data_IF_748656710987
#
_entry.id   IF_748656710987
#
_cell.length_a   1.000
_cell.length_b   1.000
_cell.length_c   1.000
_cell.angle_alpha   90.00
_cell.angle_beta   90.00
_cell.angle_gamma   90.00
#
_symmetry.space_group_name_H-M   'P 1'
#
loop_
_entity.id
_entity.type
_entity.pdbx_description
1 polymer ?
#
# COMPACT_ATOMS: atom_id res chain seq x y z
N UNK A 1 12.65 -12.76 -20.77
CA UNK A 1 13.88 -12.48 -20.11
C UNK A 1 14.33 -10.49 -19.95
N UNK A 2 14.57 -10.11 -21.50
CA UNK A 2 15.15 -8.39 -21.49
C UNK A 2 14.21 -7.70 -20.66
N UNK A 3 12.85 -7.95 -20.70
CA UNK A 3 12.31 -6.67 -20.54
C UNK A 3 12.42 -6.98 -18.38
N UNK A 4 12.23 -8.01 -17.63
CA UNK A 4 12.22 -8.12 -16.25
C UNK A 4 13.78 -7.95 -15.73
N UNK A 5 14.55 -7.56 -16.77
CA UNK A 5 16.39 -7.40 -16.49
C UNK A 5 16.43 -5.83 -16.80
N UNK A 6 15.52 -5.48 -17.36
CA UNK A 6 15.55 -3.59 -17.38
C UNK A 6 15.24 -3.70 -16.37
N UNK A 7 13.87 -3.79 -16.25
CA UNK A 7 13.34 -3.64 -15.00
C UNK A 7 13.67 -3.48 -13.81
N UNK A 8 14.21 -4.62 -13.14
CA UNK A 8 15.42 -4.30 -12.15
C UNK A 8 16.58 -3.84 -11.84
N UNK A 9 17.69 -3.10 -13.51
CA UNK A 9 18.31 -2.65 -13.42
C UNK A 9 17.79 -1.28 -12.96
N UNK A 10 16.51 -0.60 -13.92
CA UNK A 10 15.81 0.55 -13.52
C UNK A 10 15.61 0.80 -12.22
N UNK A 11 15.12 -0.14 -11.44
CA UNK A 11 14.88 -0.35 -10.02
C UNK A 11 16.39 0.13 -9.07
N UNK A 12 17.49 -0.72 -9.56
CA UNK A 12 18.89 -0.32 -8.74
C UNK A 12 19.56 1.26 -9.09
N UNK A 13 18.73 1.52 -10.08
CA UNK A 13 19.65 2.94 -10.63
C UNK A 13 18.65 4.05 -9.35
N UNK A 14 17.37 3.42 -8.96
CA UNK A 14 16.53 4.27 -8.42
C UNK A 14 16.75 3.86 -6.57
N UNK A 15 17.27 2.82 -6.25
CA UNK A 15 17.61 2.27 -5.23
C UNK A 15 18.80 3.13 -4.68
N UNK A 16 19.68 3.25 -5.91
CA UNK A 16 21.39 3.72 -5.43
C UNK A 16 20.68 5.05 -5.24
N UNK A 17 20.25 5.78 -6.12
CA UNK A 17 20.24 7.28 -5.91
C UNK A 17 19.33 7.75 -4.71
N UNK A 18 18.30 6.64 -3.93
CA UNK A 18 17.91 6.77 -2.99
C UNK A 18 18.80 6.67 -1.45
N UNK A 19 19.81 5.34 -1.67
CA UNK A 19 20.84 5.75 -0.58
C UNK A 19 21.79 6.33 -0.66
N UNK A 20 22.35 7.26 -1.80
CA UNK A 20 23.09 8.53 -2.20
C UNK A 20 22.18 9.58 -1.69
N UNK A 21 21.29 9.84 -1.33
CA UNK A 21 20.16 11.03 -0.81
C UNK A 21 20.03 10.29 0.54
N UNK A 22 19.84 9.49 1.27
CA UNK A 22 20.29 8.80 2.57
C UNK A 22 18.23 9.05 2.67
N UNK A 23 17.59 8.47 1.41
CA UNK A 23 15.88 8.19 1.77
C UNK A 23 15.85 6.46 1.44
N UNK A 24 14.65 6.24 1.75
CA UNK A 24 14.27 4.87 1.35
C UNK A 24 13.37 5.09 0.33
N UNK A 25 13.48 4.13 -0.46
CA UNK A 25 12.69 3.70 -1.75
C UNK A 25 11.74 2.87 -1.59
N UNK A 26 10.33 3.01 -1.58
CA UNK A 26 9.07 2.10 -1.62
C UNK A 26 8.40 1.79 -3.04
N UNK A 27 9.11 0.63 -3.20
CA UNK A 27 7.57 0.23 -4.07
C UNK A 27 6.27 -0.43 -4.05
N UNK A 28 5.19 -0.06 -4.38
CA UNK A 28 4.15 -0.19 -4.22
C UNK A 28 3.59 -1.12 -5.45
N UNK A 29 3.04 -2.57 -4.96
CA UNK A 29 2.51 -3.24 -5.66
C UNK A 29 1.30 -3.12 -6.63
N UNK A 30 1.03 -3.68 -7.65
CA UNK A 30 -0.15 -3.65 -8.23
C UNK A 30 -0.40 -4.34 -8.76
N UNK A 31 -1.81 -4.95 -9.58
CA UNK A 31 -2.10 -5.83 -10.24
C UNK A 31 -1.69 -5.48 -11.57
N UNK A 32 -1.03 -6.72 -12.37
CA UNK A 32 -0.84 -6.72 -13.87
C UNK A 32 0.77 -6.15 -14.02
N UNK A 33 1.34 -6.12 -12.60
CA UNK A 33 2.74 -5.44 -12.60
C UNK A 33 3.81 -6.58 -12.51
N UNK A 34 4.66 -6.40 -12.25
CA UNK A 34 6.05 -7.41 -11.76
C UNK A 34 6.13 -8.30 -10.52
N UNK A 35 5.67 -6.98 -9.47
CA UNK A 35 5.53 -7.03 -8.30
C UNK A 35 4.26 -6.93 -8.16
N UNK A 36 3.01 -7.79 -8.44
CA UNK A 36 1.38 -7.62 -8.01
C UNK A 36 1.20 -8.95 -6.98
N UNK A 37 2.34 -9.70 -6.71
CA UNK A 37 2.15 -10.47 -5.73
C UNK A 37 3.13 -10.58 -4.34
N UNK A 38 3.03 -10.96 -2.99
CA UNK A 38 4.04 -11.06 -2.53
C UNK A 38 4.88 -11.71 -3.00
N UNK A 39 5.21 -13.09 -4.07
CA UNK A 39 6.87 -13.60 -4.08
C UNK A 39 7.51 -12.79 -5.45
N UNK A 40 6.40 -11.99 -6.33
CA UNK A 40 6.92 -10.72 -7.60
C UNK A 40 7.74 -10.01 -6.73
N UNK A 41 7.40 -9.47 -5.53
CA UNK A 41 7.98 -8.62 -4.48
C UNK A 41 9.13 -8.79 -4.07
N UNK A 42 9.40 -9.91 -3.19
CA UNK A 42 10.17 -10.57 -2.72
C UNK A 42 11.05 -11.27 -4.08
N UNK A 43 10.91 -11.60 -5.09
CA UNK A 43 12.11 -11.78 -5.97
C UNK A 43 12.49 -10.38 -6.91
N UNK A 44 12.21 -9.64 -6.74
CA UNK A 44 12.15 -8.25 -7.18
C UNK A 44 13.47 -7.20 -5.96
N UNK A 45 12.83 -7.76 -4.75
CA UNK A 45 13.88 -6.85 -3.77
C UNK A 45 14.98 -7.78 -3.43
N UNK A 46 14.99 -9.27 -3.68
CA UNK A 46 16.12 -10.29 -4.18
C UNK A 46 17.33 -9.71 -4.65
N UNK A 47 16.69 -9.18 -5.99
CA UNK A 47 17.21 -9.12 -7.25
C UNK A 47 18.28 -7.16 -7.38
N UNK A 48 17.44 -6.80 -6.82
CA UNK A 48 18.29 -5.72 -6.39
C UNK A 48 18.57 -5.18 -5.49
N UNK A 49 18.59 -6.30 -4.81
CA UNK A 49 19.60 -6.48 -3.28
C UNK A 49 20.38 -4.72 -2.77
N UNK A 50 19.60 -4.36 -2.90
CA UNK A 50 19.35 -3.11 -1.80
C UNK A 50 18.94 -2.48 -0.80
N UNK A 51 19.80 -1.86 0.73
CA UNK A 51 18.66 -1.78 1.95
C UNK A 51 18.04 -0.63 1.61
N UNK A 52 18.13 0.35 0.97
CA UNK A 52 16.80 1.14 0.38
C UNK A 52 15.70 0.56 0.41
N UNK A 53 15.90 -0.34 -0.79
CA UNK A 53 14.62 -0.89 -1.25
C UNK A 53 13.69 -1.15 -0.60
N UNK A 54 12.32 -0.88 -0.62
CA UNK A 54 10.90 -2.02 0.49
C UNK A 54 9.84 -1.84 -0.32
N UNK A 55 8.95 -2.28 0.46
CA UNK A 55 7.54 -2.03 -0.16
C UNK A 55 6.45 -1.03 0.28
N UNK A 56 5.95 -0.24 -0.42
CA UNK A 56 4.58 0.54 -0.14
C UNK A 56 3.49 -0.51 0.07
N UNK A 57 2.94 -1.08 1.06
CA UNK A 57 2.20 -2.15 1.42
C UNK A 57 0.76 -1.82 1.11
N UNK A 58 0.05 -2.17 0.15
CA UNK A 58 -1.26 -1.75 -0.22
C UNK A 58 -1.97 -3.22 -0.30
N UNK A 59 -2.96 -3.71 1.26
CA UNK A 59 -3.67 -4.69 0.90
C UNK A 59 -4.74 -4.95 -0.61
N UNK A 60 -5.02 -3.36 -0.85
CA UNK A 60 -6.28 -3.80 -1.50
C UNK A 60 -6.02 -4.15 -3.12
N UNK A 61 -4.24 -4.23 -3.24
CA UNK A 61 -3.78 -4.34 -5.37
C UNK A 61 -3.71 -5.87 -4.70
N UNK A 62 -3.55 -6.36 -3.05
CA UNK A 62 -2.24 -7.64 -2.83
C UNK A 62 -3.69 -8.74 -3.08
N UNK A 63 -5.07 -8.04 -2.34
CA UNK A 63 -6.06 -9.08 -1.88
C UNK A 63 -6.54 -9.85 -3.10
N UNK A 64 -7.03 -9.40 -4.33
CA UNK A 64 -7.62 -9.59 -5.67
C UNK A 64 -6.76 -10.40 -6.33
N UNK A 65 -5.24 -10.42 -5.90
CA UNK A 65 -4.82 -11.22 -6.51
C UNK A 65 -4.44 -12.51 -5.82
N UNK A 66 -5.00 -12.81 -5.06
CA UNK A 66 -5.05 -13.88 -4.07
C UNK A 66 -3.90 -13.75 -3.11
N UNK A 67 -3.31 -12.84 -2.68
CA UNK A 67 -2.44 -12.53 -1.38
C UNK A 67 -3.60 -12.33 -0.40
N UNK A 68 -2.95 -13.05 0.86
CA UNK A 68 -3.60 -12.86 2.35
C UNK A 68 -2.80 -11.48 2.79
N UNK A 69 -3.74 -10.23 3.29
CA UNK A 69 -2.65 -9.14 3.66
C UNK A 69 -1.93 -9.63 4.71
N UNK A 70 -2.52 -10.32 5.80
CA UNK A 70 -1.69 -10.56 6.93
C UNK A 70 -0.43 -11.23 6.78
N UNK A 71 -0.34 -12.18 5.80
CA UNK A 71 0.58 -13.25 5.31
C UNK A 71 1.56 -12.30 4.92
N UNK A 72 1.20 -11.59 3.90
CA UNK A 72 2.10 -10.18 3.18
C UNK A 72 3.06 -9.67 4.04
N UNK A 73 2.55 -9.65 5.28
CA UNK A 73 3.26 -8.34 6.15
C UNK A 73 4.07 -9.13 6.55
N UNK A 74 3.96 -10.43 7.36
CA UNK A 74 4.75 -11.80 7.66
C UNK A 74 6.10 -11.70 6.70
N UNK A 75 5.51 -12.30 5.52
CA UNK A 75 6.65 -12.68 4.70
C UNK A 75 7.63 -11.35 4.38
N UNK A 76 7.29 -10.02 4.45
CA UNK A 76 8.04 -9.05 4.03
C UNK A 76 9.04 -8.47 4.95
N UNK A 77 8.39 -8.65 6.20
CA UNK A 77 8.98 -8.19 7.92
C UNK A 77 9.66 -6.48 7.67
N UNK A 78 10.86 -6.37 7.89
CA UNK A 78 11.27 -5.46 7.89
C UNK A 78 11.47 -4.47 6.36
N UNK A 79 11.00 -5.23 5.65
CA UNK A 79 10.95 -4.74 4.02
C UNK A 79 9.46 -4.00 4.13
N UNK A 80 8.85 -4.11 4.34
CA UNK A 80 7.64 -2.47 4.46
C UNK A 80 8.22 -1.67 5.51
N UNK A 81 7.77 -0.43 4.13
CA UNK A 81 8.19 0.80 4.54
C UNK A 81 7.37 1.74 4.88
N UNK A 82 6.27 1.48 4.19
CA UNK A 82 5.30 2.58 4.01
C UNK A 82 3.96 1.24 4.01
N UNK A 83 2.66 1.95 4.09
CA UNK A 83 1.54 1.27 3.69
C UNK A 83 0.78 2.15 3.37
N UNK A 84 -0.88 1.84 2.23
CA UNK A 84 -1.41 2.18 1.69
C UNK A 84 -2.93 1.36 1.81
N UNK A 85 -3.90 1.83 3.15
CA UNK A 85 -4.58 0.98 3.46
C UNK A 85 -6.24 1.07 3.19
N UNK A 86 -6.74 0.58 1.79
CA UNK A 86 -8.17 0.58 1.33
C UNK A 86 -8.71 -0.91 1.41
N UNK A 87 -9.68 -0.98 1.07
CA UNK A 87 -10.62 -2.41 1.77
C UNK A 87 -11.07 -2.52 0.25
N UNK A 88 -11.12 -3.60 -0.47
CA UNK A 88 -11.17 -4.50 -1.34
C UNK A 88 -12.35 -5.40 -0.93
N UNK A 89 -12.75 -5.75 -2.38
CA UNK A 89 -13.92 -7.10 -2.75
C UNK A 89 -13.50 -7.92 -2.78
N UNK A 90 -11.92 -8.62 -3.02
CA UNK A 90 -11.54 -9.41 -3.51
C UNK A 90 -11.43 -10.23 -4.78
N UNK A 91 -11.98 -9.33 -5.84
CA UNK A 91 -12.38 -9.87 -6.89
C UNK A 91 -11.90 -8.95 -8.07
N UNK A 92 -12.05 -7.59 -7.75
CA UNK A 92 -11.01 -6.41 -8.56
C UNK A 92 -10.19 -5.84 -8.41
N UNK A 93 -9.58 -4.41 -8.81
CA UNK A 93 -9.13 -3.33 -7.97
C UNK A 93 -9.41 -2.23 -7.59
N UNK A 94 -10.95 -2.91 -7.01
CA UNK A 94 -11.55 -1.13 -5.61
C UNK A 94 -10.45 -1.17 -4.33
N UNK A 95 -10.20 0.39 -4.55
CA UNK A 95 -10.45 1.02 -3.24
C UNK A 95 -11.34 1.73 -2.08
N UNK A 96 -11.64 1.23 -1.13
CA UNK A 96 -12.99 1.37 -0.66
C UNK A 96 -12.55 1.86 0.78
N UNK A 97 -13.48 2.38 1.45
CA UNK A 97 -13.03 2.85 2.60
C UNK A 97 -12.99 1.38 4.18
N UNK A 98 -11.83 1.31 4.56
CA UNK A 98 -11.51 0.40 5.30
C UNK A 98 -13.13 -0.59 6.07
N UNK A 99 -13.17 -1.27 6.01
CA UNK A 99 -14.70 -2.09 6.91
C UNK A 99 -15.92 -2.27 6.00
N UNK A 100 -15.71 -2.33 4.71
CA UNK A 100 -16.84 -1.56 3.54
C UNK A 100 -16.42 -2.82 2.69
N UNK A 101 -15.12 -4.17 2.67
CA UNK A 101 -15.02 -4.50 2.08
C UNK A 101 -14.82 -5.93 2.14
N UNK A 102 -13.91 -6.72 2.00
CA UNK A 102 -13.80 -8.25 2.44
C UNK A 102 -12.11 -8.46 2.96
N UNK A 103 -11.29 -7.66 3.25
CA UNK A 103 -10.40 -7.28 4.10
C UNK A 103 -10.45 -7.78 5.63
N UNK A 104 -9.62 -8.51 6.69
CA UNK A 104 -10.01 -9.01 7.48
C UNK A 104 -8.95 -7.92 7.80
N UNK A 105 -9.42 -7.09 8.68
CA UNK A 105 -8.27 -5.93 9.30
C UNK A 105 -8.29 -5.98 10.61
N UNK A 106 -8.71 -6.87 11.72
CA UNK A 106 -8.64 -7.80 12.42
C UNK A 106 -7.29 -8.45 12.55
N UNK A 107 -7.43 -9.09 11.70
CA UNK A 107 -5.93 -9.59 11.16
C UNK A 107 -4.90 -9.32 11.01
N UNK A 108 -5.27 -8.32 9.72
CA UNK A 108 -4.22 -7.46 9.34
C UNK A 108 -3.39 -6.58 10.14
N UNK A 109 -4.11 -6.19 11.16
CA UNK A 109 -3.62 -5.18 12.21
C UNK A 109 -2.38 -5.56 13.01
N UNK A 110 -2.79 -7.11 13.67
CA UNK A 110 -2.15 -7.70 14.77
C UNK A 110 -0.81 -8.32 13.75
N UNK A 111 -0.31 -8.55 12.53
CA UNK A 111 0.77 -8.50 11.48
C UNK A 111 1.89 -7.18 11.75
N UNK A 112 1.52 -5.80 11.65
CA UNK A 112 2.00 -5.02 11.45
C UNK A 112 2.96 -5.21 13.27
N UNK A 113 2.43 -4.89 14.07
CA UNK A 113 2.41 -5.65 15.47
C UNK A 113 3.82 -6.64 16.10
N UNK A 114 2.98 -7.77 15.29
CA UNK A 114 4.35 -8.95 15.41
C UNK A 114 5.30 -9.00 14.48
N UNK A 115 5.74 -8.00 13.72
CA UNK A 115 7.16 -7.98 12.61
C UNK A 115 7.45 -6.50 13.04
N UNK A 116 7.12 -5.40 13.57
CA UNK A 116 8.37 -4.39 14.70
C UNK A 116 7.79 -3.57 13.71
N UNK A 117 6.81 -3.47 12.80
CA UNK A 117 6.28 -2.07 12.25
C UNK A 117 6.08 -1.14 12.27
N UNK A 118 6.75 0.71 12.43
CA UNK A 118 6.62 1.39 13.12
C UNK A 118 6.35 2.41 12.41
N UNK A 119 6.16 2.41 11.16
CA UNK A 119 5.79 3.67 9.75
C UNK A 119 3.89 3.82 9.87
N UNK A 120 3.86 4.68 8.55
CA UNK A 120 2.52 5.70 8.61
C UNK A 120 1.95 4.52 7.88
N UNK A 121 0.73 4.33 8.76
CA UNK A 121 -0.85 3.76 7.78
C UNK A 121 -1.49 5.00 6.93
N UNK A 122 -0.98 5.01 6.15
CA UNK A 122 -2.36 6.01 5.12
C UNK A 122 -3.18 5.66 4.53
N UNK A 123 -4.53 6.17 4.71
CA UNK A 123 -5.87 5.64 3.92
C UNK A 123 -5.78 6.14 2.74
N UNK A 124 -6.41 5.22 1.51
CA UNK A 124 -6.39 5.82 0.07
C UNK A 124 -7.63 5.29 -0.19
N UNK A 125 -8.74 6.64 -0.92
CA UNK A 125 -9.98 6.09 -1.24
C UNK A 125 -10.27 6.42 -2.51
N UNK A 126 -10.61 5.31 -3.35
CA UNK A 126 -11.48 6.07 -4.62
C UNK A 126 -13.09 5.71 -4.88
N UNK A 127 -14.04 5.21 -3.71
CA UNK A 127 -15.49 4.51 -3.67
C UNK A 127 -16.13 6.21 -3.10
N UNK A 128 -15.24 7.53 -2.24
CA UNK A 128 -16.02 8.26 -1.94
C UNK A 128 -16.65 9.46 -3.18
N UNK A 129 -17.30 10.37 -3.28
CA UNK A 129 -17.11 10.81 -4.61
C UNK A 129 -16.19 12.58 -3.71
N UNK A 130 -15.74 12.89 -4.25
CA UNK A 130 -15.03 14.44 -4.16
C UNK A 130 -13.72 14.30 -3.47
N UNK A 131 -13.20 13.15 -3.48
CA UNK A 131 -11.92 12.61 -3.74
C UNK A 131 -11.05 13.78 -4.09
N UNK A 132 -9.74 14.24 -3.84
CA UNK A 132 -9.01 15.30 -4.23
C UNK A 132 -8.36 14.32 -5.59
N UNK A 133 -8.51 14.93 -6.71
CA UNK A 133 -7.66 14.28 -8.03
C UNK A 133 -7.55 15.65 -8.48
N UNK A 134 -5.90 15.35 -8.69
CA UNK A 134 -4.82 17.21 -9.04
C UNK A 134 -5.44 17.37 -10.70
N UNK A 135 -5.24 18.61 -10.91
CA UNK A 135 -5.43 19.78 -12.09
C UNK A 135 -5.45 19.60 -13.32
N UNK A 136 -4.67 18.06 -13.73
CA UNK A 136 -4.66 17.77 -14.69
C UNK A 136 -5.62 16.60 -15.27
N UNK A 137 -5.85 16.78 -16.43
CA UNK A 137 -6.52 15.99 -17.44
C UNK A 137 -5.09 15.18 -18.34
N UNK A 138 -4.93 13.79 -17.37
CA UNK A 138 -3.49 13.34 -17.93
C UNK A 138 -4.73 11.82 -18.27
N UNK A 139 -4.06 10.60 -18.78
CA UNK A 139 -4.93 9.41 -19.46
C UNK A 139 -5.37 8.67 -18.43
N UNK A 140 -6.81 8.84 -17.68
CA UNK A 140 -7.53 8.25 -16.59
C UNK A 140 -7.55 9.00 -15.56
N UNK A 141 -7.14 10.61 -15.74
CA UNK A 141 -7.47 11.61 -14.73
C UNK A 141 -9.06 11.66 -14.70
N UNK A 142 -9.70 10.93 -14.20
CA UNK A 142 -11.25 11.19 -13.99
C UNK A 142 -11.38 12.66 -13.37
N UNK A 143 -12.15 13.98 -14.53
CA UNK A 143 -12.17 15.41 -13.99
C UNK A 143 -12.86 15.17 -12.25
N UNK A 144 -11.74 16.11 -11.77
CA UNK A 144 -11.39 15.54 -10.23
C UNK A 144 -11.87 16.97 -9.37
N UNK A 145 -11.76 17.47 -8.22
CA UNK A 145 -11.32 18.15 -7.39
C UNK A 145 -10.03 18.31 -7.12
N UNK A 146 -9.69 19.54 -6.99
CA UNK A 146 -8.72 20.11 -6.67
C UNK A 146 -8.48 19.24 -5.08
N UNK A 147 -9.54 20.09 -4.18
CA UNK A 147 -9.60 19.90 -2.72
C UNK A 147 -10.71 19.15 -2.79
N UNK A 148 -10.33 18.04 -1.12
CA UNK A 148 -11.30 17.07 -1.33
C UNK A 148 -12.58 17.83 -0.67
N UNK A 149 -13.82 17.25 -0.58
CA UNK A 149 -15.21 17.50 -0.36
C UNK A 149 -15.22 17.24 1.25
N UNK A 150 -16.27 18.42 1.45
CA UNK A 150 -16.31 17.87 3.44
C UNK A 150 -17.13 16.57 3.87
N UNK A 151 -17.30 15.63 2.35
CA UNK A 151 -18.23 14.34 2.63
C UNK A 151 -17.09 13.28 2.57
N UNK A 152 -16.04 13.98 1.77
CA UNK A 152 -15.04 12.80 1.48
C UNK A 152 -14.04 12.92 3.40
N UNK A 153 -14.05 13.97 3.90
CA UNK A 153 -13.64 14.59 4.83
C UNK A 153 -14.28 13.76 6.03
N UNK A 154 -15.50 13.49 5.92
CA UNK A 154 -16.19 12.85 6.97
C UNK A 154 -15.79 11.55 7.05
N UNK A 155 -16.38 10.75 5.61
CA UNK A 155 -15.75 9.09 5.49
C UNK A 155 -14.40 9.19 5.92
N UNK A 156 -13.22 9.79 5.79
CA UNK A 156 -12.09 9.89 5.93
C UNK A 156 -11.93 9.19 7.60
N UNK A 157 -12.76 10.38 8.37
CA UNK A 157 -12.64 10.22 9.86
C UNK A 157 -13.85 9.18 10.23
N UNK A 158 -14.28 8.58 9.53
CA UNK A 158 -14.93 7.34 9.87
C UNK A 158 -14.05 6.29 10.21
N UNK A 159 -13.28 6.21 8.86
CA UNK A 159 -12.79 5.11 8.26
C UNK A 159 -11.11 4.90 8.97
N UNK A 160 -10.72 5.79 9.60
CA UNK A 160 -9.62 5.77 10.25
C UNK A 160 -9.83 5.90 11.63
N UNK A 161 -11.21 6.04 12.57
CA UNK A 161 -11.33 6.03 13.88
C UNK A 161 -11.86 4.16 13.74
N UNK A 162 -12.26 3.63 13.09
CA UNK A 162 -12.65 2.25 12.92
C UNK A 162 -11.13 1.86 12.84
N UNK A 163 -10.20 2.02 12.14
CA UNK A 163 -8.71 1.29 12.13
C UNK A 163 -8.34 1.21 13.40
N UNK A 164 -8.20 2.21 14.08
CA UNK A 164 -7.78 2.87 15.01
C UNK A 164 -7.68 2.53 16.65
N UNK A 165 -9.16 1.78 16.15
CA UNK A 165 -9.83 1.19 17.46
C UNK A 165 -9.37 0.01 17.49
N UNK A 166 -9.22 -0.77 16.07
CA UNK A 166 -8.71 -2.13 15.74
C UNK A 166 -7.37 -2.12 16.15
N UNK A 167 -6.34 -0.89 15.47
CA UNK A 167 -5.01 -1.24 15.70
C UNK A 167 -4.60 -0.98 17.57
N UNK A 168 -5.84 -0.12 18.18
CA UNK A 168 -5.55 -0.10 19.53
C UNK A 168 -5.98 -1.90 20.45
N UNK A 169 -7.01 -2.40 19.91
CA UNK A 169 -7.19 -3.77 20.28
C UNK A 169 -6.24 -4.38 19.91
N UNK A 170 -5.35 -4.39 18.68
CA UNK A 170 -4.59 -5.09 18.24
C UNK A 170 -2.95 -4.74 18.97
N UNK A 171 -2.78 -3.92 19.95
CA UNK A 171 -1.55 -3.67 20.89
C UNK A 171 -0.73 -2.40 19.94
N UNK A 172 -1.60 -2.11 19.43
CA UNK A 172 -0.28 -1.12 18.40
C UNK A 172 -0.45 0.00 18.88
N UNK A 173 0.36 0.88 19.04
CA UNK A 173 0.40 2.45 20.02
C UNK A 173 0.06 2.96 18.58
N UNK A 174 -1.26 3.99 18.37
CA UNK A 174 -1.35 4.66 17.61
C UNK A 174 -1.48 6.39 17.58
N UNK A 175 -0.83 7.14 17.05
CA UNK A 175 -0.53 8.44 17.08
C UNK A 175 -1.33 9.81 17.07
#
# INVERSE_FOLDING_TARGET
>A
MRAANEYVAALRECAKAAEQGGIRYSLEPHPFCYGANTEGLLRILEAVDSPALGVNLDPSHLFPVGDLPHIVVHRLGNRVLHSHFSDNDGETNVHWRPGTGKIDWRHLLRAPADTGYDGVISLEFEDVPGVSRGTRDDHGAYHGNVEATGEFESEYRIALAYLTELATEAGLRVE
#
